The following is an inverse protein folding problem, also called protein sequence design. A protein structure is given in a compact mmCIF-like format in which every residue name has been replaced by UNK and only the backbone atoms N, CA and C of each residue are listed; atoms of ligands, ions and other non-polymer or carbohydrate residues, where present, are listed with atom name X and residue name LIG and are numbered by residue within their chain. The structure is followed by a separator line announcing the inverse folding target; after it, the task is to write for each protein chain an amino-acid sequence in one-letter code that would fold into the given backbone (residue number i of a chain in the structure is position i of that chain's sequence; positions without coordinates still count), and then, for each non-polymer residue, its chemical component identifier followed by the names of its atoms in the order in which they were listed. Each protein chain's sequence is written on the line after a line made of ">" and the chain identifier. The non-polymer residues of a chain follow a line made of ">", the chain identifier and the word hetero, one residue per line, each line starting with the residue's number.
data_IF_067795174418
#
_entry.id   IF_067795174418
#
_cell.length_a   1.000
_cell.length_b   1.000
_cell.length_c   1.000
_cell.angle_alpha   90.00
_cell.angle_beta   90.00
_cell.angle_gamma   90.00
#
_symmetry.space_group_name_H-M   'P 1'
#
loop_
_entity.id
_entity.type
_entity.pdbx_description
1 polymer ?
#
# COMPACT_ATOMS: atom_id res chain seq x y z
N UNK A 1 3.50 -32.03 -1.93
CA UNK A 1 3.24 -30.40 -2.33
C UNK A 1 2.87 -29.89 -0.59
N UNK A 2 3.27 -29.09 -0.11
CA UNK A 2 3.31 -28.36 1.29
C UNK A 2 2.64 -27.18 1.02
N UNK A 3 1.42 -27.14 1.19
CA UNK A 3 0.53 -25.89 1.23
C UNK A 3 1.24 -24.83 2.37
N UNK A 4 1.79 -24.01 1.55
CA UNK A 4 2.60 -22.52 2.17
C UNK A 4 1.03 -21.95 2.31
N UNK A 5 0.17 -22.00 3.82
CA UNK A 5 -0.47 -21.49 3.93
C UNK A 5 0.73 -19.85 5.38
N UNK A 6 -0.01 -19.06 4.70
CA UNK A 6 0.87 -17.60 5.74
C UNK A 6 2.10 -17.77 5.91
N UNK A 7 3.08 -16.96 4.41
CA UNK A 7 3.94 -15.79 4.88
C UNK A 7 3.31 -14.98 5.74
N UNK A 8 3.87 -14.58 7.00
CA UNK A 8 3.09 -14.36 7.90
C UNK A 8 3.22 -12.53 7.81
N UNK A 9 1.82 -11.95 7.70
CA UNK A 9 1.62 -11.13 7.10
C UNK A 9 1.71 -10.30 7.94
N UNK A 10 2.90 -8.76 7.69
CA UNK A 10 2.97 -7.82 8.13
C UNK A 10 1.63 -7.33 9.26
N UNK A 11 2.21 -6.92 10.46
CA UNK A 11 1.04 -6.09 10.94
C UNK A 11 -0.27 -7.22 11.02
N UNK A 12 -0.23 -8.42 10.43
CA UNK A 12 -1.33 -9.31 10.37
C UNK A 12 -2.43 -8.89 9.01
N UNK A 13 -1.54 -7.87 7.98
CA UNK A 13 -2.13 -7.46 7.03
C UNK A 13 -1.58 -8.18 5.53
N UNK A 14 -2.70 -8.82 4.72
CA UNK A 14 -2.16 -9.67 3.14
C UNK A 14 -1.42 -8.66 2.18
N UNK A 15 -0.37 -9.05 1.81
CA UNK A 15 0.28 -8.17 0.46
C UNK A 15 -0.23 -7.48 -0.07
N UNK A 16 -1.46 -7.79 -0.60
CA UNK A 16 -2.31 -6.35 -1.31
C UNK A 16 -2.77 -5.57 -0.08
N UNK A 17 -2.73 -5.22 1.03
CA UNK A 17 -2.40 -4.04 1.69
C UNK A 17 -1.52 -3.07 1.96
N UNK A 18 -0.24 -3.42 0.94
CA UNK A 18 0.80 -2.76 1.40
C UNK A 18 1.16 -2.20 0.10
N UNK A 19 1.56 -0.57 -0.20
CA UNK A 19 2.07 0.16 -1.57
C UNK A 19 3.41 -0.51 -2.26
N UNK A 20 3.97 -1.12 -1.38
CA UNK A 20 5.42 -1.91 -1.34
C UNK A 20 5.32 -3.16 -1.33
N UNK A 21 5.40 -3.97 -2.20
CA UNK A 21 5.69 -5.44 -1.78
C UNK A 21 6.73 -6.01 -2.74
N UNK A 22 7.99 -5.92 -1.79
CA UNK A 22 9.24 -6.43 -1.95
C UNK A 22 9.54 -8.11 -1.87
N UNK A 23 10.15 -8.66 -1.26
CA UNK A 23 10.57 -9.83 -1.65
C UNK A 23 9.27 -10.70 -1.26
N UNK A 24 8.81 -11.40 -2.15
CA UNK A 24 7.38 -12.35 -1.59
C UNK A 24 7.80 -13.65 0.05
N UNK A 25 8.66 -13.95 -0.48
CA UNK A 25 9.48 -14.60 0.73
C UNK A 25 9.80 -13.83 2.08
N UNK A 26 10.04 -12.93 1.96
CA UNK A 26 10.13 -11.96 3.18
C UNK A 26 8.88 -10.70 3.37
N UNK A 27 7.84 -10.62 4.29
CA UNK A 27 6.64 -10.23 4.47
C UNK A 27 7.18 -8.64 5.43
N UNK A 28 8.39 -8.75 5.92
CA UNK A 28 8.90 -7.25 6.43
C UNK A 28 9.59 -6.08 5.69
N UNK A 29 9.96 -7.11 4.36
CA UNK A 29 10.05 -6.23 2.93
C UNK A 29 9.03 -4.82 2.65
N UNK A 30 7.91 -6.07 3.05
CA UNK A 30 6.82 -4.75 2.35
C UNK A 30 6.20 -3.60 3.11
N UNK A 31 6.08 -2.75 2.50
CA UNK A 31 5.91 -1.06 2.98
C UNK A 31 4.61 -0.37 2.72
N UNK A 32 4.62 0.39 3.40
CA UNK A 32 3.62 1.29 3.42
C UNK A 32 2.34 0.55 4.09
N UNK A 33 1.71 -0.15 4.49
CA UNK A 33 0.24 -0.43 4.19
C UNK A 33 -0.87 0.81 4.24
N UNK A 34 -2.11 0.30 3.75
CA UNK A 34 -2.81 1.40 3.45
C UNK A 34 -4.61 0.67 3.32
N UNK A 35 -4.74 -0.16 3.88
CA UNK A 35 -5.86 -1.23 4.19
C UNK A 35 -5.79 -1.31 5.07
N UNK A 36 -7.39 -1.91 5.96
CA UNK A 36 -7.61 -2.11 6.99
C UNK A 36 -7.23 -3.55 6.89
N UNK A 37 -7.82 -4.38 8.23
CA UNK A 37 -8.07 -5.71 8.17
C UNK A 37 -9.09 -6.11 7.59
N UNK A 38 -10.07 -5.37 7.12
CA UNK A 38 -11.49 -5.69 5.88
C UNK A 38 -11.14 -6.25 5.05
N UNK A 39 -9.96 -5.92 4.68
CA UNK A 39 -9.45 -6.60 3.29
C UNK A 39 -9.38 -7.65 3.28
N UNK A 40 -9.07 -8.58 4.23
CA UNK A 40 -9.21 -10.28 4.24
C UNK A 40 -11.04 -10.37 3.48
N UNK A 41 -11.87 -9.67 4.14
CA UNK A 41 -13.55 -9.78 3.70
C UNK A 41 -13.22 -9.52 2.12
N UNK A 42 -12.50 -8.97 1.48
CA UNK A 42 -12.63 -8.05 -0.13
C UNK A 42 -11.83 -9.17 -0.83
N UNK A 43 -10.72 -9.78 -0.58
CA UNK A 43 -10.03 -11.15 -0.69
C UNK A 43 -10.76 -12.37 -0.67
N UNK A 44 -11.77 -12.71 0.11
CA UNK A 44 -12.79 -13.47 -0.13
C UNK A 44 -14.01 -13.19 -0.94
N UNK A 45 -13.73 -12.19 -1.36
CA UNK A 45 -15.16 -11.47 -2.19
C UNK A 45 -16.33 -11.06 -1.50
N UNK A 46 -15.78 -10.87 -0.56
CA UNK A 46 -17.55 -10.29 0.63
C UNK A 46 -17.31 -8.84 0.69
N UNK A 47 -16.60 -8.00 0.43
CA UNK A 47 -16.45 -6.44 0.38
C UNK A 47 -15.64 -6.32 -0.52
N UNK A 48 -16.32 -5.06 -1.21
CA UNK A 48 -15.07 -4.30 -2.16
C UNK A 48 -14.03 -3.52 -1.50
N UNK A 49 -13.01 -3.75 -2.33
CA UNK A 49 -11.56 -3.70 -2.02
C UNK A 49 -11.16 -1.99 -1.37
N UNK A 50 -11.90 -1.22 -2.19
CA UNK A 50 -11.84 -0.07 -1.70
C UNK A 50 -12.48 0.44 -1.21
N UNK A 51 -13.55 -0.36 -0.63
CA UNK A 51 -13.83 0.14 1.13
C UNK A 51 -13.34 -0.69 1.95
N UNK A 52 -12.27 -0.86 1.89
CA UNK A 52 -11.27 -1.25 3.54
C UNK A 52 -10.02 -0.52 3.26
N UNK A 53 -9.72 0.34 2.41
CA UNK A 53 -8.76 1.49 1.99
C UNK A 53 -8.77 2.12 3.54
N UNK A 54 -7.87 2.53 4.25
CA UNK A 54 -7.77 3.71 5.20
C UNK A 54 -6.94 4.63 4.74
N UNK A 55 -7.79 5.13 5.08
CA UNK A 55 -7.68 6.86 4.64
C UNK A 55 -6.55 7.83 5.37
N UNK A 56 -6.38 7.72 6.71
CA UNK A 56 -5.31 7.63 7.23
C UNK A 56 -3.72 7.21 7.23
N UNK A 57 -3.56 6.09 7.06
CA UNK A 57 -2.49 5.24 6.44
C UNK A 57 -2.42 5.52 5.29
N UNK A 58 -3.32 5.88 4.06
CA UNK A 58 -3.32 6.15 3.10
C UNK A 58 -2.37 7.62 3.17
N UNK A 59 -2.71 8.62 3.59
CA UNK A 59 -1.99 9.85 3.65
C UNK A 59 -0.72 9.88 4.09
N UNK A 60 0.11 9.06 5.07
CA UNK A 60 1.10 8.61 5.26
C UNK A 60 1.08 8.03 4.45
N UNK A 61 1.22 6.87 3.74
CA UNK A 61 1.64 5.79 2.74
C UNK A 61 2.30 7.26 1.47
N UNK A 62 1.37 8.03 1.13
CA UNK A 62 1.42 9.20 0.11
C UNK A 62 2.90 10.11 0.55
N UNK A 63 2.61 10.62 1.99
CA UNK A 63 3.80 11.97 2.97
C UNK A 63 5.22 10.67 2.40
N UNK A 64 5.28 9.37 2.78
CA UNK A 64 6.60 8.77 2.62
C UNK A 64 6.88 8.51 1.06
N UNK A 65 6.56 8.55 -0.13
CA UNK A 65 6.98 8.68 -1.44
C UNK A 65 7.47 9.85 -1.64
N UNK A 66 7.06 11.29 -0.49
CA UNK A 66 7.51 12.28 -0.87
C UNK A 66 8.96 12.69 -0.74
N UNK A 67 9.80 13.70 -1.45
CA UNK A 67 11.40 13.70 -1.20
C UNK A 67 11.26 14.10 0.36
N UNK A 68 10.68 14.53 1.19
CA UNK A 68 10.85 15.12 2.28
C UNK A 68 10.15 14.03 3.50
N UNK A 69 9.56 12.89 2.86
CA UNK A 69 9.26 11.54 3.66
C UNK A 69 8.63 12.03 4.66
N UNK A 70 7.57 10.52 5.69
CA UNK A 70 7.34 11.30 6.52
C UNK A 70 8.01 10.77 7.66
N UNK A 71 7.32 12.23 8.33
CA UNK A 71 8.08 12.42 9.93
C UNK A 71 9.48 12.78 9.62
N UNK A 72 9.95 13.20 8.40
CA UNK A 72 11.59 13.33 7.94
C UNK A 72 12.21 12.11 7.66
N UNK A 73 11.89 11.03 7.43
CA UNK A 73 12.06 9.59 6.98
C UNK A 73 11.55 9.12 5.55
N UNK A 74 12.66 9.10 4.51
CA UNK A 74 12.12 8.40 3.45
C UNK A 74 11.68 6.90 3.39
N UNK A 75 10.84 6.55 2.81
CA UNK A 75 10.86 5.21 2.33
C UNK A 75 12.37 4.71 1.77
N UNK A 76 12.48 3.55 2.11
CA UNK A 76 13.79 2.81 1.69
C UNK A 76 13.33 1.81 0.43
N UNK A 77 13.44 2.42 -1.03
CA UNK A 77 13.24 1.71 -2.05
C UNK A 77 13.55 2.26 -3.10
N UNK A 78 13.63 1.31 -4.41
CA UNK A 78 14.09 1.69 -6.03
C UNK A 78 13.11 2.89 -6.35
N UNK A 79 13.37 3.58 -7.18
CA UNK A 79 13.12 4.53 -8.13
C UNK A 79 11.71 4.08 -8.69
N UNK A 80 11.95 2.45 -9.03
CA UNK A 80 10.79 1.83 -9.83
C UNK A 80 9.73 1.59 -8.69
N UNK A 81 9.99 1.14 -7.66
CA UNK A 81 9.14 0.77 -6.36
C UNK A 81 8.54 1.58 -6.17
N UNK A 82 8.94 2.88 -5.85
CA UNK A 82 8.36 4.15 -5.59
C UNK A 82 7.28 4.98 -6.68
N UNK A 83 8.08 4.71 -8.17
CA UNK A 83 6.61 5.45 -9.05
C UNK A 83 5.77 3.90 -8.97
N UNK A 84 6.09 2.98 -9.10
CA UNK A 84 5.16 1.57 -8.78
C UNK A 84 3.78 1.95 -7.79
N UNK A 85 4.53 2.37 -6.63
CA UNK A 85 3.73 2.39 -5.48
C UNK A 85 2.57 3.79 -5.34
N UNK A 86 3.49 4.55 -6.29
CA UNK A 86 2.56 6.30 -6.34
C UNK A 86 1.68 5.70 -7.74
N UNK A 87 1.25 4.98 -8.49
CA UNK A 87 0.82 4.54 -9.40
C UNK A 87 -0.71 3.92 -8.64
N UNK A 88 -0.28 3.00 -7.73
CA UNK A 88 -0.92 1.93 -6.92
C UNK A 88 -1.93 3.06 -5.95
N UNK A 89 -1.21 4.02 -5.14
CA UNK A 89 -1.84 4.67 -4.75
C UNK A 89 -2.89 5.51 -5.44
N UNK A 90 -2.62 6.67 -6.23
CA UNK A 90 -3.43 7.08 -6.93
C UNK A 90 -4.34 6.48 -7.81
N UNK A 91 -4.59 5.00 -8.23
CA UNK A 91 -5.56 4.79 -8.39
C UNK A 91 -6.68 4.68 -7.51
N UNK A 92 -6.20 4.27 -6.15
CA UNK A 92 -7.38 4.46 -5.32
C UNK A 92 -7.77 5.74 -4.90
N UNK A 93 -7.30 6.49 -5.24
CA UNK A 93 -7.90 8.24 -5.25
C UNK A 93 -8.90 8.42 -6.49
N UNK A 94 -8.61 7.94 -7.77
CA UNK A 94 -9.48 7.98 -8.81
C UNK A 94 -10.68 6.86 -8.37
N UNK A 95 -10.70 5.85 -8.17
CA UNK A 95 -11.83 5.05 -7.58
C UNK A 95 -12.51 5.71 -6.61
N UNK A 96 -12.06 6.16 -5.97
CA UNK A 96 -12.50 7.00 -4.75
C UNK A 96 -13.29 8.13 -4.84
N UNK A 97 -13.50 8.65 -5.84
CA UNK A 97 -13.36 10.15 -6.47
C UNK A 97 -12.63 10.97 -5.51
N UNK A 98 -11.49 10.89 -5.17
CA UNK A 98 -11.21 12.06 -4.11
C UNK A 98 -9.91 12.70 -5.09
N UNK A 99 -9.47 14.12 -4.95
CA UNK A 99 -8.64 15.31 -5.55
C UNK A 99 -7.21 14.31 -5.19
N UNK A 100 -6.54 13.93 -6.16
CA UNK A 100 -5.14 13.24 -6.57
C UNK A 100 -4.21 14.19 -5.56
N UNK A 101 -3.37 13.67 -4.52
CA UNK A 101 -2.36 14.93 -3.79
C UNK A 101 -1.53 15.16 -5.10
N UNK A 102 -0.77 16.22 -4.92
CA UNK A 102 0.39 16.91 -5.39
C UNK A 102 1.26 15.59 -5.81
N UNK A 103 1.81 15.30 -4.42
CA UNK A 103 2.95 14.11 -4.45
C UNK A 103 2.81 13.09 -5.56
N UNK A 104 1.89 12.34 -5.67
CA UNK A 104 0.82 11.61 -6.69
C UNK A 104 1.42 11.80 -7.94
N UNK A 105 0.52 13.13 -8.25
CA UNK A 105 0.42 13.82 -9.61
C UNK A 105 1.78 14.08 -9.96
N UNK A 106 2.90 14.01 -9.20
CA UNK A 106 4.19 14.64 -9.91
C UNK A 106 5.18 13.51 -9.50
N UNK A 107 4.58 12.42 -9.49
CA UNK A 107 5.01 10.69 -9.60
C UNK A 107 4.52 9.82 -11.03
N UNK A 108 3.48 10.42 -11.57
CA UNK A 108 2.75 9.79 -12.55
C UNK A 108 3.22 9.69 -13.50
#
# INVERSE_FOLDING_TARGET
>A
MATRETAKAREGLPRQAFAITGDPADPESWKLPHHKRSIYRALKGNLDIEKTVDWERMSAAVDALSPRGYRGRRVAASPEEILEAARHLADHYREANKPLPDTLAALG
#
